data_IF_404583913012
#
_entry.id   IF_404583913012
#
_cell.length_a   1.000
_cell.length_b   1.000
_cell.length_c   1.000
_cell.angle_alpha   90.00
_cell.angle_beta   90.00
_cell.angle_gamma   90.00
#
_symmetry.space_group_name_H-M   'P 1'
#
loop_
_entity.id
_entity.type
_entity.pdbx_description
1 polymer ?
#
# COMPACT_ATOMS: atom_id res chain seq x y z
N UNK A 1 0.86 57.15 -23.47
CA UNK A 1 0.94 56.26 -21.71
C UNK A 1 0.34 55.39 -21.22
N UNK A 2 -0.21 54.48 -21.91
CA UNK A 2 -0.67 53.25 -21.33
C UNK A 2 0.93 52.41 -21.48
N UNK A 3 1.63 52.40 -21.87
CA UNK A 3 3.05 51.37 -22.25
C UNK A 3 3.80 51.36 -20.95
N UNK A 4 3.91 52.48 -21.01
CA UNK A 4 4.70 52.82 -19.40
C UNK A 4 4.04 52.70 -17.79
N UNK A 5 2.43 52.52 -18.18
CA UNK A 5 2.18 52.05 -16.73
C UNK A 5 2.11 50.38 -16.69
N UNK A 6 2.01 49.83 -18.16
CA UNK A 6 2.34 48.21 -18.24
C UNK A 6 3.46 47.82 -17.52
N UNK A 7 5.01 48.20 -18.24
CA UNK A 7 6.58 48.07 -17.72
C UNK A 7 6.20 48.22 -16.20
N UNK A 8 5.81 49.06 -16.09
CA UNK A 8 5.71 49.49 -14.29
C UNK A 8 5.29 48.17 -13.87
N UNK A 9 4.01 48.06 -13.89
CA UNK A 9 3.46 46.90 -13.58
C UNK A 9 3.86 45.32 -13.44
N UNK A 10 4.47 44.86 -14.73
CA UNK A 10 5.70 43.78 -14.59
C UNK A 10 7.05 44.17 -14.04
N UNK A 11 7.42 44.95 -13.91
CA UNK A 11 8.81 45.12 -12.70
C UNK A 11 8.14 45.41 -11.62
N UNK A 12 6.87 46.04 -11.06
CA UNK A 12 6.70 46.05 -9.73
C UNK A 12 6.28 44.05 -9.36
N UNK A 13 5.99 43.50 -10.52
CA UNK A 13 5.40 41.89 -10.43
C UNK A 13 6.92 41.26 -9.76
N UNK A 14 7.93 41.30 -10.86
CA UNK A 14 9.13 40.86 -10.53
C UNK A 14 9.69 41.04 -9.57
N UNK A 15 9.83 42.67 -9.01
CA UNK A 15 10.66 42.76 -7.37
C UNK A 15 9.75 42.13 -6.47
N UNK A 16 8.65 41.57 -6.69
CA UNK A 16 7.66 41.31 -5.53
C UNK A 16 8.16 39.72 -5.25
N UNK A 17 8.56 39.28 -6.80
CA UNK A 17 8.24 37.77 -6.80
C UNK A 17 10.00 37.73 -6.59
N UNK A 18 10.90 38.26 -5.90
CA UNK A 18 12.29 38.54 -5.78
C UNK A 18 12.42 38.81 -4.52
N UNK A 19 11.43 39.12 -3.51
CA UNK A 19 11.63 39.62 -2.08
C UNK A 19 10.99 38.17 -1.19
N UNK A 20 10.71 37.12 -1.66
CA UNK A 20 10.05 36.00 -1.20
C UNK A 20 11.41 35.07 -1.07
N UNK A 21 12.89 35.61 -0.42
CA UNK A 21 13.71 34.74 0.32
C UNK A 21 14.06 35.40 1.32
N UNK A 22 13.47 35.01 2.51
CA UNK A 22 14.22 35.13 3.85
C UNK A 22 13.21 35.40 5.22
N UNK A 23 12.47 34.49 5.14
CA UNK A 23 11.57 34.02 6.13
C UNK A 23 11.08 32.92 5.81
N UNK A 24 11.19 31.48 6.45
CA UNK A 24 10.51 30.51 6.76
C UNK A 24 11.83 28.97 6.89
N UNK A 25 12.75 29.28 7.75
CA UNK A 25 13.08 27.58 8.51
C UNK A 25 11.75 26.83 8.82
N UNK A 26 10.77 27.31 9.23
CA UNK A 26 9.75 26.28 9.17
C UNK A 26 8.88 26.35 7.87
N UNK A 27 9.38 25.55 6.68
CA UNK A 27 8.14 24.54 5.90
C UNK A 27 8.65 23.32 5.64
N UNK A 28 8.40 22.51 6.77
CA UNK A 28 7.96 21.71 6.01
C UNK A 28 8.36 20.83 4.54
N UNK A 29 9.47 19.97 5.02
CA UNK A 29 9.89 18.91 3.88
C UNK A 29 8.97 18.77 2.98
N UNK A 30 9.09 19.26 1.82
CA UNK A 30 8.59 18.43 0.54
C UNK A 30 8.44 17.24 1.01
N UNK A 31 7.50 16.83 0.50
CA UNK A 31 7.00 15.22 0.73
C UNK A 31 6.82 14.94 -0.90
N UNK A 32 8.31 14.22 -1.02
CA UNK A 32 8.34 13.80 -2.80
C UNK A 32 7.30 13.39 -2.93
N UNK A 33 6.58 13.44 -4.27
CA UNK A 33 5.58 12.95 -5.48
C UNK A 33 6.37 11.75 -5.66
N UNK A 34 5.10 10.90 -5.88
CA UNK A 34 5.70 9.02 -6.39
C UNK A 34 6.09 9.33 -7.62
N UNK A 35 5.22 9.70 -8.58
CA UNK A 35 5.64 10.08 -9.80
C UNK A 35 6.02 8.88 -10.76
N UNK A 36 7.30 8.16 -11.21
CA UNK A 36 7.24 7.15 -12.29
C UNK A 36 6.92 5.85 -11.58
N UNK A 37 7.16 5.89 -10.31
CA UNK A 37 6.96 4.91 -9.63
C UNK A 37 5.41 4.40 -8.99
N UNK A 38 4.88 5.14 -9.94
CA UNK A 38 3.29 4.99 -8.92
C UNK A 38 2.62 3.70 -10.24
N UNK A 39 3.92 3.41 -10.81
CA UNK A 39 3.39 2.14 -11.86
C UNK A 39 4.01 0.58 -11.24
N UNK A 40 5.49 1.02 -10.29
CA UNK A 40 5.43 -0.14 -9.28
C UNK A 40 5.02 -0.18 -8.18
N UNK A 41 4.44 0.73 -7.66
CA UNK A 41 3.46 0.67 -6.80
C UNK A 41 2.18 0.18 -7.26
N UNK A 42 1.37 0.90 -8.08
CA UNK A 42 0.38 -0.33 -8.60
C UNK A 42 0.27 -1.30 -8.92
N UNK A 43 1.34 -1.99 -9.55
CA UNK A 43 1.89 -3.88 -9.39
C UNK A 43 1.63 -4.25 -7.82
N UNK A 44 1.90 -3.36 -6.70
CA UNK A 44 1.86 -4.31 -5.69
C UNK A 44 0.95 -3.99 -4.95
N UNK A 45 -0.05 -2.96 -5.29
CA UNK A 45 -1.68 -2.97 -4.17
C UNK A 45 -2.37 -4.07 -4.38
N UNK A 46 -2.55 -4.74 -5.56
CA UNK A 46 -3.79 -5.69 -6.01
C UNK A 46 -3.16 -7.19 -5.35
N UNK A 47 -1.98 -7.22 -5.10
CA UNK A 47 -1.23 -8.43 -4.28
C UNK A 47 -2.10 -8.18 -2.94
N UNK A 48 -1.37 -7.31 -1.99
CA UNK A 48 -1.76 -6.51 -0.88
C UNK A 48 -3.63 -7.25 -0.65
N UNK A 49 -4.56 -6.15 -1.73
CA UNK A 49 -5.81 -6.41 -1.49
C UNK A 49 -6.19 -8.21 -1.79
N UNK A 50 -5.69 -8.79 -2.37
CA UNK A 50 -5.89 -10.17 -2.96
C UNK A 50 -5.65 -10.90 -1.68
N UNK A 51 -4.14 -10.99 -0.58
CA UNK A 51 -4.26 -10.97 0.38
C UNK A 51 -5.20 -11.08 1.06
N UNK A 52 -5.46 -9.91 1.39
CA UNK A 52 -6.48 -9.44 2.52
C UNK A 52 -8.06 -10.15 2.39
N UNK A 53 -8.73 -10.14 1.25
CA UNK A 53 -9.35 -11.15 0.57
C UNK A 53 -9.43 -12.70 0.97
N UNK A 54 -8.24 -12.76 0.82
CA UNK A 54 -7.85 -14.70 1.08
C UNK A 54 -8.18 -15.20 2.20
N UNK A 55 -8.15 -14.05 3.16
CA UNK A 55 -7.88 -14.19 4.46
C UNK A 55 -8.94 -13.47 5.06
N UNK A 56 -10.28 -13.62 4.20
CA UNK A 56 -11.24 -13.03 5.13
C UNK A 56 -12.02 -14.45 5.82
N UNK A 57 -12.97 -14.17 6.74
CA UNK A 57 -13.53 -15.16 8.01
C UNK A 57 -14.33 -15.70 6.95
N UNK A 58 -15.14 -15.70 5.37
CA UNK A 58 -15.73 -16.05 4.92
C UNK A 58 -14.80 -17.46 4.06
N UNK A 59 -13.84 -17.37 3.47
CA UNK A 59 -13.01 -17.71 2.93
C UNK A 59 -12.11 -18.73 3.53
N UNK A 60 -11.78 -18.34 4.67
CA UNK A 60 -11.13 -19.38 6.00
C UNK A 60 -12.06 -20.51 6.80
N UNK A 61 -13.22 -20.03 6.49
CA UNK A 61 -14.62 -20.58 6.98
C UNK A 61 -14.74 -21.49 5.91
N UNK A 62 -14.74 -21.21 4.54
CA UNK A 62 -14.61 -22.42 3.31
C UNK A 62 -13.84 -23.02 2.76
N UNK A 63 -12.43 -22.82 3.34
CA UNK A 63 -11.30 -23.47 3.36
C UNK A 63 -11.08 -24.61 4.55
N UNK A 64 -11.42 -24.39 5.65
CA UNK A 64 -12.04 -25.33 6.84
C UNK A 64 -13.21 -26.61 6.64
N UNK A 65 -14.34 -26.12 5.87
CA UNK A 65 -15.37 -26.92 5.56
C UNK A 65 -15.01 -27.93 4.30
N UNK A 66 -14.47 -27.48 3.09
CA UNK A 66 -13.79 -28.21 2.07
C UNK A 66 -13.13 -28.98 2.55
N UNK A 67 -11.95 -28.50 3.51
CA UNK A 67 -10.63 -29.29 4.32
C UNK A 67 -11.01 -30.69 5.18
N UNK A 68 -12.66 -30.24 6.17
CA UNK A 68 -13.22 -31.39 6.56
C UNK A 68 -13.75 -32.14 6.04
N UNK A 69 -14.58 -31.76 4.95
CA UNK A 69 -15.69 -32.79 3.83
C UNK A 69 -14.25 -33.82 3.43
N UNK A 70 -13.22 -33.26 3.05
CA UNK A 70 -12.17 -34.28 2.18
C UNK A 70 -11.24 -35.11 3.44
N UNK A 71 -11.70 -35.31 4.47
CA UNK A 71 -10.35 -35.80 5.32
C UNK A 71 -9.95 -37.23 5.25
N UNK A 72 -10.29 -37.88 4.20
CA UNK A 72 -9.75 -38.88 3.57
C UNK A 72 -8.77 -38.76 2.63
N UNK A 73 -8.41 -37.74 2.27
CA UNK A 73 -7.56 -37.13 1.30
C UNK A 73 -6.33 -36.40 2.06
N UNK A 74 -6.78 -35.88 3.40
CA UNK A 74 -5.91 -34.48 4.16
C UNK A 74 -4.34 -35.45 4.68
N UNK A 75 -4.60 -36.76 5.31
CA UNK A 75 -3.53 -37.22 5.57
C UNK A 75 -2.36 -37.77 4.55
N UNK A 76 -2.28 -37.08 3.22
CA UNK A 76 -1.38 -37.57 2.06
C UNK A 76 -0.53 -35.75 1.92
N UNK A 77 -1.65 -35.30 1.88
CA UNK A 77 -1.20 -33.96 1.22
C UNK A 77 -1.51 -32.48 2.24
N UNK A 78 -0.31 -32.09 2.87
CA UNK A 78 -0.80 -30.76 3.94
C UNK A 78 -0.65 -29.64 2.97
N UNK A 79 -2.39 -29.34 2.18
CA UNK A 79 -2.38 -28.74 2.05
C UNK A 79 -2.39 -27.29 2.54
N UNK A 80 -2.82 -26.85 4.12
CA UNK A 80 -2.01 -25.68 4.59
C UNK A 80 -0.84 -25.53 4.52
N UNK A 81 0.27 -25.78 4.59
CA UNK A 81 0.98 -25.67 3.98
C UNK A 81 1.57 -24.91 3.04
N UNK A 82 0.91 -25.20 1.96
CA UNK A 82 1.03 -24.93 0.46
C UNK A 82 0.55 -23.44 0.47
N UNK A 83 -0.84 -23.29 0.89
CA UNK A 83 -1.38 -22.10 1.06
C UNK A 83 -0.63 -21.03 1.96
N UNK A 84 -0.28 -21.54 2.95
CA UNK A 84 0.90 -20.45 4.10
C UNK A 84 2.56 -20.13 3.26
N UNK A 85 2.92 -20.91 2.54
CA UNK A 85 3.84 -20.79 1.82
C UNK A 85 3.77 -19.57 0.74
N UNK A 86 2.42 -20.31 -0.01
CA UNK A 86 2.01 -18.82 -1.07
C UNK A 86 1.52 -17.60 -0.58
N UNK A 87 1.13 -17.30 0.61
CA UNK A 87 0.76 -16.71 1.64
C UNK A 87 2.23 -15.85 2.02
N UNK A 88 2.80 -16.55 2.91
CA UNK A 88 4.15 -15.45 2.78
C UNK A 88 5.19 -15.52 1.62
N UNK A 89 4.99 -16.15 1.19
CA UNK A 89 6.29 -15.54 0.02
C UNK A 89 5.64 -14.31 -0.73
N UNK A 90 4.23 -14.71 -1.48
CA UNK A 90 3.84 -13.06 -1.83
C UNK A 90 3.87 -11.68 -0.80
N UNK A 91 3.47 -12.01 0.33
CA UNK A 91 3.86 -11.03 1.45
C UNK A 91 5.56 -10.51 1.27
N UNK A 92 6.28 -11.62 1.40
CA UNK A 92 7.79 -11.40 1.56
C UNK A 92 8.20 -10.48 0.33
N UNK A 93 8.11 -10.49 -1.02
CA UNK A 93 8.17 -9.82 -2.22
C UNK A 93 7.67 -8.31 -2.12
N UNK A 94 6.26 -8.11 -1.08
CA UNK A 94 5.92 -6.85 -1.06
C UNK A 94 6.67 -6.65 -0.09
N UNK A 95 7.22 -6.82 1.21
CA UNK A 95 7.82 -6.12 1.97
C UNK A 95 8.97 -6.45 1.31
N UNK A 96 9.86 -6.26 0.45
CA UNK A 96 10.97 -6.74 -0.12
C UNK A 96 10.69 -5.08 -1.07
N UNK A 97 10.33 -5.34 -1.65
CA UNK A 97 9.73 -3.94 -2.34
C UNK A 97 9.21 -2.86 -2.05
N UNK A 98 8.78 -3.00 -0.92
CA UNK A 98 8.28 -1.34 0.24
C UNK A 98 9.37 -1.19 1.01
N UNK A 99 10.42 -1.77 1.07
CA UNK A 99 11.56 -1.95 1.91
C UNK A 99 12.42 -1.21 0.91
N UNK A 100 12.55 -1.51 -0.03
CA UNK A 100 13.66 -1.01 -1.23
C UNK A 100 13.13 0.38 -1.28
N UNK A 101 11.76 0.61 -1.32
CA UNK A 101 11.25 2.19 -1.64
C UNK A 101 11.21 2.78 -0.19
N UNK A 102 10.80 2.70 0.69
CA UNK A 102 11.59 3.40 1.93
C UNK A 102 12.70 3.87 2.13
N UNK A 103 13.78 3.26 1.56
CA UNK A 103 15.26 2.95 1.73
C UNK A 103 15.50 4.44 0.90
N UNK A 104 15.12 4.02 -0.39
CA UNK A 104 15.42 5.61 -1.23
C UNK A 104 14.73 6.62 -1.02
N UNK A 105 13.92 6.80 -0.10
CA UNK A 105 13.27 7.72 0.58
C UNK A 105 13.79 8.03 2.37
N UNK A 106 14.58 9.22 2.34
CA UNK A 106 15.00 9.15 3.71
C UNK A 106 14.13 9.37 4.63
N UNK A 107 13.21 9.23 4.47
CA UNK A 107 12.40 9.59 6.00
C UNK A 107 12.66 8.45 7.06
N UNK A 108 13.40 8.71 7.95
CA UNK A 108 13.73 8.08 9.09
C UNK A 108 12.51 7.00 10.01
N UNK A 109 11.16 7.39 9.79
CA UNK A 109 10.32 6.77 10.36
C UNK A 109 9.73 5.69 9.04
N UNK A 110 10.04 5.27 8.08
CA UNK A 110 9.92 4.64 7.08
C UNK A 110 11.06 3.82 7.02
N UNK A 111 12.61 4.74 7.62
CA UNK A 111 13.79 3.65 6.84
C UNK A 111 13.65 2.40 8.13
N UNK A 112 12.99 2.67 9.14
CA UNK A 112 12.40 1.63 10.37
C UNK A 112 11.70 0.11 10.11
N UNK A 113 11.18 0.82 8.81
CA UNK A 113 9.81 -0.33 8.00
C UNK A 113 10.63 -2.05 8.32
N UNK A 114 11.90 -1.71 7.79
CA UNK A 114 12.44 -3.47 7.64
C UNK A 114 13.04 -3.51 9.21
N UNK A 115 13.48 -3.02 9.94
CA UNK A 115 13.64 -3.66 11.03
C UNK A 115 12.72 -4.01 11.89
N UNK A 116 11.24 -3.22 11.66
CA UNK A 116 9.93 -3.09 12.61
C UNK A 116 9.47 -4.53 12.65
N UNK A 117 9.33 -4.62 11.08
CA UNK A 117 8.33 -5.74 10.28
C UNK A 117 9.38 -7.20 10.66
N UNK A 118 10.82 -7.07 10.64
CA UNK A 118 11.62 -8.69 11.11
C UNK A 118 11.10 -8.07 12.72
N UNK A 119 11.29 -7.46 13.33
CA UNK A 119 10.98 -7.49 15.04
C UNK A 119 9.42 -8.36 15.33
N UNK A 120 8.47 -7.41 14.29
CA UNK A 120 7.11 -8.16 14.45
C UNK A 120 6.96 -9.62 14.07
N UNK A 121 7.35 -9.92 12.76
CA UNK A 121 7.56 -11.39 12.37
C UNK A 121 7.93 -12.44 13.29
N UNK A 122 9.26 -11.78 14.15
CA UNK A 122 9.85 -12.56 15.17
C UNK A 122 9.02 -12.53 16.37
N UNK A 123 8.23 -11.22 16.89
CA UNK A 123 7.72 -11.85 18.12
C UNK A 123 5.93 -12.04 18.09
N UNK A 124 5.28 -12.15 18.66
CA UNK A 124 4.15 -12.35 18.96
C UNK A 124 3.01 -11.30 19.54
N UNK A 125 3.98 -10.51 19.94
CA UNK A 125 3.44 -9.40 20.77
C UNK A 125 3.41 -8.23 19.57
N UNK A 126 2.47 -7.00 19.99
CA UNK A 126 2.22 -5.66 18.85
C UNK A 126 2.48 -4.67 19.80
N UNK A 127 3.55 -4.22 19.97
CA UNK A 127 4.49 -3.04 20.77
C UNK A 127 3.71 -1.60 20.29
N UNK A 128 3.83 -1.80 18.65
CA UNK A 128 3.45 -0.48 18.45
C UNK A 128 1.74 -0.32 17.85
N UNK A 129 1.24 -1.12 18.53
CA UNK A 129 -0.66 -1.51 17.83
C UNK A 129 -0.60 -1.29 16.83
N UNK A 130 -0.08 -1.69 15.66
CA UNK A 130 0.05 -1.90 14.11
C UNK A 130 -1.32 -2.62 13.54
N UNK A 131 -1.98 -3.62 14.67
CA UNK A 131 -3.18 -4.16 14.60
C UNK A 131 -4.77 -3.01 14.71
N UNK A 132 -4.94 -3.37 13.58
CA UNK A 132 -5.95 -2.15 13.16
C UNK A 132 -7.21 -2.80 12.87
N UNK A 133 -8.29 -2.02 13.06
CA UNK A 133 -9.79 -2.81 12.83
C UNK A 133 -9.46 -3.71 11.46
N UNK A 134 -10.60 -4.60 11.26
CA UNK A 134 -10.73 -5.42 9.76
C UNK A 134 -11.42 -4.71 9.23
N UNK A 135 -12.72 -3.77 9.32
CA UNK A 135 -13.13 -2.25 9.01
C UNK A 135 -12.30 -1.45 8.52
N UNK A 136 -11.46 -1.04 9.32
CA UNK A 136 -10.15 0.42 8.59
C UNK A 136 -9.48 -0.62 7.75
N UNK A 137 -9.26 -1.66 7.83
CA UNK A 137 -8.34 -2.13 6.73
C UNK A 137 -9.06 -2.71 5.55
N UNK A 138 -10.44 -2.64 5.54
CA UNK A 138 -11.34 -2.47 4.36
C UNK A 138 -11.60 -0.98 3.81
N UNK A 139 -11.89 0.09 4.22
CA UNK A 139 -11.32 1.09 3.91
C UNK A 139 -10.33 1.39 3.28
N UNK A 140 -8.84 0.99 3.68
CA UNK A 140 -7.44 1.16 3.18
C UNK A 140 -7.31 0.09 1.72
N UNK A 141 -8.10 -1.64 1.32
CA UNK A 141 -8.30 -1.95 0.41
C UNK A 141 -8.79 -1.13 -0.71
N UNK A 142 -10.15 -0.63 -0.28
CA UNK A 142 -11.15 0.12 -1.41
C UNK A 142 -9.83 1.30 -1.47
N UNK A 143 -9.28 2.20 -0.71
CA UNK A 143 -8.14 3.27 -1.21
C UNK A 143 -7.49 2.77 -2.00
N UNK A 144 -6.70 1.33 -1.88
CA UNK A 144 -6.06 0.77 -2.80
C UNK A 144 -6.48 0.32 -3.96
N UNK A 145 -7.70 -0.22 -3.84
CA UNK A 145 -8.39 -0.34 -5.63
C UNK A 145 -8.96 0.70 -6.40
N UNK A 146 -8.82 1.84 -6.08
CA UNK A 146 -9.39 3.50 -6.15
C UNK A 146 -7.64 3.45 -7.05
N UNK A 147 -7.01 3.80 -6.22
CA UNK A 147 -5.63 4.43 -6.58
C UNK A 147 -4.95 3.48 -7.64
N UNK A 148 -4.86 2.33 -7.58
CA UNK A 148 -4.40 1.40 -8.92
C UNK A 148 -5.56 1.51 -10.05
N UNK A 149 -6.46 1.38 -10.01
CA UNK A 149 -7.50 1.83 -11.32
C UNK A 149 -7.32 3.11 -11.43
N UNK A 150 -7.35 4.58 -10.94
CA UNK A 150 -6.82 5.61 -11.54
C UNK A 150 -5.18 6.13 -12.01
N UNK A 151 -4.24 4.67 -11.29
CA UNK A 151 -3.04 4.73 -12.10
C UNK A 151 -3.12 4.11 -13.30
N UNK A 152 -3.94 3.00 -13.64
CA UNK A 152 -4.12 2.07 -15.09
C UNK A 152 -4.62 2.76 -15.82
N UNK A 153 -5.56 3.78 -15.76
CA UNK A 153 -6.70 4.59 -16.38
C UNK A 153 -4.96 5.81 -17.26
N UNK A 154 -4.34 6.47 -15.93
CA UNK A 154 -2.87 7.18 -16.34
C UNK A 154 -2.43 6.47 -17.18
N UNK A 155 -2.09 5.02 -16.92
CA UNK A 155 -1.15 4.39 -17.82
C UNK A 155 -1.79 4.44 -19.32
N UNK A 156 -3.01 4.37 -19.48
CA UNK A 156 -3.65 4.15 -20.44
C UNK A 156 -3.84 5.22 -21.46
N UNK A 157 -4.26 6.34 -21.09
CA UNK A 157 -4.86 7.66 -21.57
C UNK A 157 -3.43 8.58 -21.90
N UNK A 158 -2.13 8.24 -20.93
CA UNK A 158 -1.13 8.58 -21.32
C UNK A 158 -0.22 8.10 -23.10
N UNK A 159 -0.68 6.99 -22.75
CA UNK A 159 -0.26 5.91 -24.13
C UNK A 159 -1.40 6.47 -25.35
N UNK A 160 -2.43 6.87 -24.96
CA UNK A 160 -3.20 7.26 -26.28
C UNK A 160 -3.20 8.46 -26.45
N UNK A 161 -2.34 9.50 -25.24
CA UNK A 161 -2.01 10.83 -25.71
C UNK A 161 -0.50 11.09 -26.68
N UNK A 162 0.45 9.98 -26.50
CA UNK A 162 1.50 9.83 -27.46
C UNK A 162 0.76 9.43 -28.72
N UNK A 163 0.14 8.43 -28.82
CA UNK A 163 0.05 7.95 -30.15
C UNK A 163 -0.88 9.29 -30.84
N UNK A 164 -2.06 10.14 -30.35
CA UNK A 164 -2.62 11.20 -30.62
C UNK A 164 -2.10 11.63 -31.72
N UNK A 165 -0.57 12.84 -30.76
CA UNK A 165 0.43 13.77 -30.66
C UNK A 165 1.34 13.72 -31.78
N UNK A 166 1.43 11.75 -31.96
CA UNK A 166 2.33 11.11 -33.11
C UNK A 166 1.44 11.62 -33.93
N UNK A 167 0.49 11.21 -33.95
CA UNK A 167 -0.82 11.53 -35.63
C UNK A 167 -1.02 12.58 -36.24
N UNK A 168 -1.03 13.75 -35.18
CA UNK A 168 -1.28 15.37 -35.04
C UNK A 168 0.21 15.42 -35.73
N UNK A 169 1.39 14.92 -34.94
CA UNK A 169 2.68 15.76 -36.07
C UNK A 169 3.08 15.58 -37.38
N UNK A 170 2.68 13.58 -37.83
CA UNK A 170 2.29 13.28 -38.76
C UNK A 170 1.36 13.89 -39.79
N UNK A 171 0.36 14.42 -39.38
CA UNK A 171 -0.21 15.26 -40.17
C UNK A 171 0.00 16.42 -40.50
N UNK A 172 0.45 17.46 -39.70
CA UNK A 172 1.04 18.93 -39.70
C UNK A 172 2.18 18.99 -40.85
N UNK A 173 2.88 17.77 -40.67
CA UNK A 173 4.06 17.58 -41.82
C UNK A 173 3.88 17.19 -42.97
N UNK A 174 2.92 16.31 -43.15
CA UNK A 174 2.10 16.21 -44.45
C UNK A 174 1.05 16.80 -45.27
N UNK A 175 0.44 17.85 -44.04
CA UNK A 175 -0.72 18.99 -44.81
C UNK A 175 0.45 20.14 -45.45
N UNK A 176 0.40 20.37 -47.09
CA UNK A 176 0.19 21.21 -47.81
C UNK A 176 -1.17 21.63 -47.77
N UNK A 177 -1.20 23.01 -47.14
CA UNK A 177 -2.16 23.73 -47.07
C UNK A 177 -3.58 23.29 -47.10
N UNK A 178 -4.18 22.51 -47.94
CA UNK A 178 -5.82 21.84 -47.75
C UNK A 178 -6.29 21.24 -46.97
N UNK A 179 -5.69 20.87 -45.22
CA UNK A 179 -6.59 20.62 -44.75
C UNK A 179 -6.66 20.97 -42.91
N UNK A 180 -6.32 22.47 -43.06
CA UNK A 180 -6.46 23.75 -42.07
C UNK A 180 -7.55 23.04 -40.71
N UNK A 181 -8.62 22.87 -41.19
CA UNK A 181 -9.55 22.64 -40.39
C UNK A 181 -9.53 21.70 -39.61
N UNK A 182 -9.45 20.33 -40.09
CA UNK A 182 -9.05 18.90 -40.20
C UNK A 182 -7.92 18.73 -38.95
N UNK A 183 -6.86 19.53 -39.18
CA UNK A 183 -5.62 19.72 -38.25
C UNK A 183 -6.08 20.83 -37.13
N UNK A 184 -6.68 21.63 -36.90
CA UNK A 184 -7.17 21.84 -35.64
C UNK A 184 -8.30 21.17 -34.64
N UNK A 185 -8.95 20.37 -35.43
CA UNK A 185 -10.20 19.66 -34.72
C UNK A 185 -9.04 18.43 -33.97
N UNK A 186 -8.14 17.86 -34.50
CA UNK A 186 -7.41 17.03 -33.73
C UNK A 186 -6.49 17.69 -32.98
N UNK A 187 -5.74 18.96 -32.97
CA UNK A 187 -5.34 19.60 -32.31
C UNK A 187 -5.98 19.67 -30.65
N UNK A 188 -7.41 20.54 -30.84
CA UNK A 188 -8.02 20.92 -29.51
C UNK A 188 -8.59 19.30 -28.98
N UNK A 189 -8.71 18.09 -29.70
CA UNK A 189 -8.94 16.65 -29.02
C UNK A 189 -7.56 16.34 -28.18
N UNK A 190 -6.58 16.79 -29.08
CA UNK A 190 -4.62 16.27 -28.17
C UNK A 190 -5.53 17.58 -26.86
N UNK A 191 -5.42 18.54 -26.85
CA UNK A 191 -5.34 19.13 -25.65
C UNK A 191 -6.10 19.06 -24.57
N UNK A 192 -7.61 18.98 -24.71
CA UNK A 192 -8.84 18.13 -23.99
C UNK A 192 -7.90 17.39 -23.44
N UNK A 193 -7.44 15.88 -24.25
CA UNK A 193 -6.52 14.39 -23.48
C UNK A 193 -5.24 15.04 -22.52
N UNK A 194 -4.93 15.99 -23.20
CA UNK A 194 -3.26 16.38 -22.32
C UNK A 194 -4.50 17.35 -20.75
N UNK A 195 -5.39 18.06 -20.53
CA UNK A 195 -6.09 18.14 -19.47
C UNK A 195 -6.71 16.70 -18.53
N UNK A 196 -6.95 15.97 -19.39
CA UNK A 196 -7.45 14.57 -18.44
C UNK A 196 -6.03 13.78 -17.68
N UNK A 197 -4.83 13.54 -18.72
CA UNK A 197 -3.84 13.24 -18.28
C UNK A 197 -3.08 14.42 -16.90
N UNK A 198 -3.41 15.11 -16.95
CA UNK A 198 -3.15 16.35 -15.79
C UNK A 198 -3.48 15.89 -14.66
N UNK A 199 -5.06 15.81 -14.80
CA UNK A 199 -6.20 15.52 -14.01
C UNK A 199 -6.16 13.75 -13.45
N UNK A 200 -5.31 12.93 -14.14
CA UNK A 200 -5.37 11.68 -14.33
C UNK A 200 -4.06 11.45 -13.13
N UNK A 201 -3.08 12.19 -13.31
CA UNK A 201 -1.69 12.48 -12.54
C UNK A 201 -2.10 13.40 -10.89
N UNK A 202 -3.32 14.13 -10.69
CA UNK A 202 -3.37 14.20 -9.57
C UNK A 202 -3.77 13.49 -8.59
N UNK A 203 -4.98 12.82 -9.85
CA UNK A 203 -5.82 12.15 -8.71
C UNK A 203 -5.14 10.00 -8.53
N UNK A 204 -4.84 9.92 -9.25
CA UNK A 204 -3.39 8.69 -9.25
C UNK A 204 -2.44 8.78 -8.56
N UNK A 205 -1.54 7.28 -8.41
CA UNK A 205 -0.25 7.22 -7.31
C UNK A 205 0.65 8.18 -7.67
N UNK A 206 0.84 8.71 -9.14
CA UNK A 206 1.48 9.72 -9.17
C UNK A 206 2.14 10.86 -8.96
N UNK A 207 0.57 11.65 -8.64
CA UNK A 207 0.37 12.67 -7.52
C UNK A 207 0.58 12.56 -6.00
N UNK A 208 0.92 11.43 -5.97
CA UNK A 208 0.41 11.19 -4.03
C UNK A 208 2.04 11.15 -3.80
N UNK A 209 2.23 11.51 -2.74
CA UNK A 209 3.28 11.51 -1.83
C UNK A 209 4.06 10.24 -1.18
N UNK A 210 4.79 9.99 -1.11
CA UNK A 210 5.93 9.00 -1.09
C UNK A 210 5.13 8.36 0.46
N UNK A 211 4.72 9.35 1.35
CA UNK A 211 4.64 9.21 3.26
C UNK A 211 2.85 8.64 3.39
N UNK A 212 2.29 8.83 2.52
CA UNK A 212 0.83 8.66 2.13
C UNK A 212 0.93 7.16 1.49
N UNK A 213 1.69 6.66 0.50
CA UNK A 213 1.77 5.97 0.24
C UNK A 213 2.49 4.53 0.72
N UNK A 214 3.87 4.73 1.52
CA UNK A 214 4.37 3.53 2.02
C UNK A 214 3.80 3.53 3.44
N UNK A 215 3.12 4.50 4.39
CA UNK A 215 2.17 4.57 5.32
C UNK A 215 1.03 3.73 4.84
N UNK A 216 0.54 3.57 3.88
CA UNK A 216 -0.50 2.76 3.50
C UNK A 216 -0.29 1.55 3.30
N UNK A 217 0.68 0.94 2.49
CA UNK A 217 1.55 -0.14 2.11
C UNK A 217 2.27 -0.59 3.35
N UNK A 218 3.08 -0.20 4.01
CA UNK A 218 3.24 -0.62 5.71
C UNK A 218 2.50 -1.27 6.63
N UNK A 219 1.36 -0.13 6.42
CA UNK A 219 -0.26 -0.73 7.72
C UNK A 219 -0.77 -1.86 7.35
N UNK A 220 -0.55 -1.78 5.81
CA UNK A 220 -1.69 -3.03 5.11
C UNK A 220 -0.82 -4.32 5.40
N UNK A 221 0.31 -4.45 5.02
CA UNK A 221 1.10 -5.27 5.80
C UNK A 221 1.42 -5.77 6.78
N UNK A 222 1.44 -4.97 7.95
CA UNK A 222 1.77 -5.73 9.29
C UNK A 222 0.28 -6.13 9.70
N UNK A 223 -0.75 -5.55 9.55
CA UNK A 223 -2.44 -5.90 9.56
C UNK A 223 -2.32 -7.70 8.62
N UNK A 224 -2.06 -7.65 7.81
CA UNK A 224 -1.72 -9.06 6.95
C UNK A 224 -1.33 -10.20 7.64
N UNK A 225 0.04 -9.95 7.60
CA UNK A 225 0.71 -10.69 8.88
C UNK A 225 0.88 -11.36 9.86
N UNK A 226 -0.39 -10.24 10.62
CA UNK A 226 -0.94 -10.30 12.06
C UNK A 226 -1.70 -11.17 11.59
N UNK A 227 -2.95 -11.15 10.40
CA UNK A 227 -4.36 -11.71 10.49
C UNK A 227 -3.45 -13.68 9.73
N UNK A 228 -2.45 -13.49 8.98
CA UNK A 228 -1.84 -14.81 8.95
C UNK A 228 -1.39 -15.52 10.00
N UNK A 229 -0.81 -14.65 11.03
CA UNK A 229 -0.31 -15.39 12.54
C UNK A 229 -1.39 -15.93 13.03
N UNK A 230 -2.99 -15.56 13.52
CA UNK A 230 -3.85 -15.35 13.63
C UNK A 230 -4.44 -16.47 13.30
N UNK A 231 -4.59 -16.82 11.93
CA UNK A 231 -5.36 -17.75 11.32
C UNK A 231 -4.27 -18.89 11.21
N UNK A 232 -3.15 -19.08 11.23
CA UNK A 232 -2.54 -20.49 11.04
C UNK A 232 -1.71 -20.37 12.60
N UNK A 233 -2.51 -19.80 13.57
CA UNK A 233 -1.99 -20.05 14.93
C UNK A 233 -0.76 -19.92 15.72
N UNK A 234 -0.26 -19.49 14.57
CA UNK A 234 1.41 -18.61 14.88
C UNK A 234 1.62 -17.91 16.20
N UNK A 235 0.75 -17.43 16.98
CA UNK A 235 1.07 -16.36 18.06
C UNK A 235 0.66 -17.30 19.23
N UNK A 236 0.95 -18.57 19.10
CA UNK A 236 0.92 -19.91 20.42
C UNK A 236 1.64 -20.44 20.07
N UNK A 237 2.70 -20.22 20.34
CA UNK A 237 3.81 -21.67 20.92
C UNK A 237 5.14 -20.72 22.29
N UNK A 238 4.60 -20.02 23.10
CA UNK A 238 5.11 -20.07 24.20
C UNK A 238 4.59 -19.84 25.79
N UNK A 239 4.71 -20.72 25.99
CA UNK A 239 4.01 -21.06 27.32
C UNK A 239 2.52 -21.50 27.79
N UNK A 240 2.73 -22.87 28.16
CA UNK A 240 1.81 -23.50 28.68
C UNK A 240 2.87 -23.40 29.88
N UNK A 241 2.45 -23.07 31.47
CA UNK A 241 3.23 -23.46 32.26
C UNK A 241 2.44 -25.15 32.04
N UNK A 242 3.67 -26.23 32.79
CA UNK A 242 3.25 -27.90 32.95
C UNK A 242 2.40 -27.26 34.41
N UNK A 243 0.86 -27.58 34.69
CA UNK A 243 1.21 -27.72 36.55
C UNK A 243 1.83 -28.31 37.05
N UNK A 244 2.47 -27.61 37.98
CA UNK A 244 3.66 -28.51 38.88
C UNK A 244 3.24 -29.92 39.05
N UNK A 245 3.85 -31.04 39.44
CA UNK A 245 3.63 -32.11 39.53
C UNK A 245 3.13 -31.53 41.12
N UNK A 246 1.89 -32.75 41.56
CA UNK A 246 1.56 -33.10 42.99
C UNK A 246 2.61 -33.34 43.81
N UNK A 247 3.03 -32.62 44.85
CA UNK A 247 3.87 -33.20 45.85
C UNK A 247 3.49 -34.06 46.65
N UNK A 248 3.82 -35.13 47.10
CA UNK A 248 3.47 -36.17 47.73
C UNK A 248 3.92 -35.15 49.42
N UNK A 249 3.34 -35.83 50.26
CA UNK A 249 2.76 -36.46 51.66
C UNK A 249 2.17 -35.03 52.16
N UNK A 250 0.96 -35.56 52.89
CA UNK A 250 0.60 -35.66 54.11
C UNK A 250 -0.65 -36.39 54.55
N UNK A 251 -1.13 -37.90 54.57
CA UNK A 251 -1.87 -38.51 55.25
C UNK A 251 -1.79 -38.07 56.75
N UNK A 252 -2.69 -37.20 56.88
CA UNK A 252 -2.51 -36.80 58.38
C UNK A 252 -4.10 -38.36 58.80
N UNK A 253 -3.20 -38.78 59.39
CA UNK A 253 -4.21 -40.25 60.51
C UNK A 253 -5.37 -39.45 61.41
N UNK A 254 -6.38 -38.80 61.45
CA UNK A 254 -7.31 -39.00 62.27
C UNK A 254 -7.77 -40.11 63.13
N UNK A 255 -6.95 -40.16 63.99
CA UNK A 255 -7.08 -40.59 65.29
C UNK A 255 -8.34 -39.84 66.01
N UNK A 256 -9.34 -40.14 66.04
CA UNK A 256 -10.61 -39.90 66.95
C UNK A 256 -10.42 -40.61 68.24
N UNK A 257 -10.29 -40.02 69.26
CA UNK A 257 -10.48 -40.54 70.52
C UNK A 257 -12.00 -40.85 71.04
N UNK A 258 -12.17 -42.02 70.76
CA UNK A 258 -13.54 -42.05 71.45
C UNK A 258 -13.06 -43.40 73.05
N UNK A 259 -13.76 -42.76 74.18
CA UNK A 259 -13.21 -43.19 75.19
C UNK A 259 -14.75 -44.37 75.72
N UNK A 260 -14.47 -45.98 76.23
CA UNK A 260 -15.34 -46.02 77.18
C UNK A 260 -14.54 -47.03 77.94
#
# INVERSE_FOLDING_TARGET
MALETWLTRVKSAIRSSMTQETSSMILTKRSSTVGILAFEIASLMPNLVHLWRSLSDSQISRLHYETIALEGVRKVVSDDDTLLLKLTKTLRLIVASTSNMSKQYANQELFRFDQRFKSYADSSKDPNRWAMSTKEMDFRVKKMDRLTAATVALYKEMNELANSEHRLQKMIVQSKLNKMTAVTDVQQKTFCKRQEVKYLRQSSLWGSTFDVVISLLSRSIFMILARIKHVFGIDTMTSIPLPPPPHPHQYNFLIGESGY
#
